data_IF_136823554924
#
_entry.id   IF_136823554924
#
_cell.length_a   1.000
_cell.length_b   1.000
_cell.length_c   1.000
_cell.angle_alpha   90.00
_cell.angle_beta   90.00
_cell.angle_gamma   90.00
#
_symmetry.space_group_name_H-M   'P 1'
#
loop_
_entity.id
_entity.type
_entity.pdbx_description
1 polymer ?
#
# COMPACT_ATOMS: atom_id res chain seq x y z
N UNK A 1 17.61 10.19 -10.11
CA UNK A 1 17.63 10.46 -8.73
C UNK A 1 16.00 10.27 -8.19
N UNK A 2 16.61 9.73 -6.92
CA UNK A 2 14.61 8.73 -5.95
C UNK A 2 15.09 9.54 -4.94
N UNK A 3 14.41 9.91 -4.29
CA UNK A 3 13.86 10.45 -2.85
C UNK A 3 12.45 9.68 -2.40
N UNK A 4 12.95 9.15 -1.10
CA UNK A 4 11.79 9.03 0.05
C UNK A 4 11.32 10.14 1.16
N UNK A 5 9.87 10.16 0.75
CA UNK A 5 9.69 10.94 2.03
C UNK A 5 8.28 10.73 3.33
N UNK A 6 8.90 11.09 4.04
CA UNK A 6 7.38 10.66 5.22
C UNK A 6 7.67 11.80 6.51
N UNK A 7 6.99 11.74 7.53
CA UNK A 7 6.98 12.71 8.64
C UNK A 7 7.87 11.97 9.55
N UNK A 8 7.99 10.54 9.69
CA UNK A 8 9.25 10.03 10.28
C UNK A 8 10.84 10.03 9.93
N UNK A 9 11.14 9.69 10.53
CA UNK A 9 12.82 9.29 10.19
C UNK A 9 13.69 8.65 9.54
N UNK A 10 14.26 8.65 8.60
CA UNK A 10 14.75 7.46 7.63
C UNK A 10 15.05 6.46 8.31
N UNK A 11 14.69 5.17 7.85
CA UNK A 11 14.89 4.12 8.56
C UNK A 11 15.30 2.95 7.00
N UNK A 12 15.59 3.46 6.13
CA UNK A 12 15.86 2.75 5.32
C UNK A 12 17.83 3.09 4.98
N UNK A 13 18.34 3.38 5.82
CA UNK A 13 19.74 3.76 5.52
C UNK A 13 20.11 4.65 4.89
N UNK A 14 19.99 5.27 4.30
CA UNK A 14 19.98 6.32 3.54
C UNK A 14 19.64 7.77 3.55
N UNK A 15 19.76 8.51 5.08
CA UNK A 15 19.17 9.80 4.48
C UNK A 15 19.05 11.13 4.04
N UNK A 16 20.57 10.68 3.58
CA UNK A 16 20.57 12.21 2.28
C UNK A 16 19.55 11.98 1.24
N UNK A 17 19.08 11.00 0.95
CA UNK A 17 17.81 10.54 0.09
C UNK A 17 16.28 10.65 0.82
N UNK A 18 16.44 10.79 1.60
CA UNK A 18 14.89 11.25 3.10
C UNK A 18 14.69 12.48 3.19
N UNK A 19 13.53 12.85 3.08
CA UNK A 19 12.72 14.46 2.97
C UNK A 19 11.85 14.07 4.40
N UNK A 20 12.36 14.63 5.62
CA UNK A 20 11.65 14.25 6.76
C UNK A 20 10.42 15.35 6.59
N UNK A 21 9.37 14.87 6.29
CA UNK A 21 8.23 16.29 6.47
C UNK A 21 7.15 15.76 5.84
N UNK A 22 5.81 16.57 5.50
CA UNK A 22 4.55 16.01 5.17
C UNK A 22 4.92 16.29 3.48
N UNK A 23 4.55 15.19 2.93
CA UNK A 23 4.36 15.12 1.45
C UNK A 23 3.46 16.02 0.47
N UNK A 24 2.48 16.38 1.20
CA UNK A 24 1.67 17.71 0.82
C UNK A 24 2.77 18.63 0.12
N UNK A 25 3.37 18.89 0.92
CA UNK A 25 4.62 20.40 0.65
C UNK A 25 5.41 19.82 -0.37
N UNK A 26 5.40 18.80 -0.97
CA UNK A 26 6.30 17.88 -1.93
C UNK A 26 5.62 17.88 -3.10
N UNK A 27 4.02 17.85 -3.54
CA UNK A 27 3.47 17.40 -4.55
C UNK A 27 3.93 18.30 -5.50
N UNK A 28 3.91 19.69 -5.49
CA UNK A 28 4.00 20.78 -7.01
C UNK A 28 5.80 21.15 -7.17
N UNK A 29 6.43 20.26 -6.39
CA UNK A 29 8.05 20.71 -6.46
C UNK A 29 8.53 20.28 -8.07
N UNK A 30 7.94 19.73 -9.21
CA UNK A 30 8.44 19.38 -10.63
C UNK A 30 8.89 18.22 -10.25
N UNK A 31 8.34 16.80 -9.54
CA UNK A 31 9.02 15.25 -9.53
C UNK A 31 7.98 14.95 -10.84
N UNK A 32 8.97 14.30 -11.70
CA UNK A 32 9.29 12.75 -12.88
C UNK A 32 8.20 12.33 -12.55
N UNK A 33 8.04 11.69 -11.45
CA UNK A 33 7.44 10.40 -10.91
C UNK A 33 7.01 10.52 -9.51
N UNK A 34 6.13 10.09 -9.13
CA UNK A 34 5.32 10.16 -7.74
C UNK A 34 4.77 8.38 -7.88
N UNK A 35 5.45 7.92 -6.80
CA UNK A 35 4.96 6.19 -6.16
C UNK A 35 4.76 6.34 -4.74
N UNK A 36 3.13 6.56 -4.25
CA UNK A 36 2.51 7.11 -2.93
C UNK A 36 1.93 5.71 -2.67
N UNK A 37 2.33 5.30 -0.87
CA UNK A 37 1.79 4.66 -0.26
C UNK A 37 0.60 5.13 0.83
N UNK A 38 -0.17 6.18 0.81
CA UNK A 38 -0.73 6.70 1.71
C UNK A 38 -1.52 5.66 2.87
N UNK A 39 -1.64 5.99 3.56
CA UNK A 39 -2.00 5.19 4.86
C UNK A 39 -3.87 4.85 4.73
N UNK A 40 -4.19 3.29 4.55
CA UNK A 40 -4.92 2.89 4.45
C UNK A 40 -6.16 2.51 5.79
N UNK A 41 -5.35 2.73 7.04
CA UNK A 41 -5.96 2.78 8.09
C UNK A 41 -7.91 3.16 8.07
N UNK A 42 -8.37 3.85 7.49
CA UNK A 42 -9.54 4.68 7.09
C UNK A 42 -10.04 4.24 6.21
N UNK A 43 -9.40 3.51 5.31
CA UNK A 43 -9.77 3.05 3.78
C UNK A 43 -9.88 1.53 3.89
N UNK A 44 -9.44 0.96 4.00
CA UNK A 44 -9.04 -1.08 4.33
C UNK A 44 -10.22 -1.31 4.49
N UNK A 45 -10.86 -2.38 3.66
CA UNK A 45 -11.91 -3.32 3.78
C UNK A 45 -11.70 -4.06 5.14
N UNK A 46 -10.35 -4.15 5.65
CA UNK A 46 -10.02 -5.02 6.61
C UNK A 46 -10.32 -4.57 8.01
N UNK A 47 -10.62 -2.96 8.15
CA UNK A 47 -11.38 -2.15 9.21
C UNK A 47 -12.56 -1.57 9.13
N UNK A 48 -13.87 -2.43 8.23
CA UNK A 48 -14.94 -1.91 8.09
C UNK A 48 -15.61 -1.77 8.87
N UNK A 49 -15.63 -2.65 10.05
CA UNK A 49 -15.71 -2.78 11.21
C UNK A 49 -16.43 -1.29 11.97
N UNK A 50 -15.18 -0.61 11.85
CA UNK A 50 -15.15 1.12 12.46
C UNK A 50 -15.59 1.95 11.17
N UNK A 51 -16.35 1.87 10.43
CA UNK A 51 -16.39 2.95 9.09
C UNK A 51 -17.43 3.78 9.81
N UNK A 52 -18.53 3.46 10.57
CA UNK A 52 -19.60 4.52 11.03
C UNK A 52 -18.87 4.99 11.55
N UNK A 53 -17.98 4.51 12.53
CA UNK A 53 -17.51 5.74 13.64
C UNK A 53 -16.55 6.82 12.45
N UNK A 54 -15.86 6.54 11.76
CA UNK A 54 -14.59 6.76 11.11
C UNK A 54 -15.88 8.00 10.18
N UNK A 55 -16.71 7.81 9.74
CA UNK A 55 -17.15 8.46 8.94
C UNK A 55 -17.93 9.57 9.90
N UNK A 56 -18.54 9.17 11.03
CA UNK A 56 -19.25 10.14 11.59
C UNK A 56 -17.97 11.01 12.11
N UNK A 57 -16.69 11.06 12.88
CA UNK A 57 -15.82 11.66 13.46
C UNK A 57 -14.57 11.90 12.16
N UNK A 58 -14.98 12.07 11.04
CA UNK A 58 -14.69 13.01 9.56
C UNK A 58 -13.15 11.91 9.23
N UNK A 59 -12.45 11.04 10.11
CA UNK A 59 -11.28 10.72 9.39
C UNK A 59 -11.27 9.86 8.80
N UNK A 60 -12.49 8.75 7.91
CA UNK A 60 -12.58 8.54 6.76
C UNK A 60 -12.21 9.11 5.30
N UNK A 61 -13.28 10.53 5.58
CA UNK A 61 -12.96 11.51 4.45
C UNK A 61 -11.59 12.27 4.18
N UNK A 62 -11.02 12.46 5.66
CA UNK A 62 -9.76 12.72 5.51
C UNK A 62 -8.40 11.50 4.93
N UNK A 63 -8.64 10.86 5.42
CA UNK A 63 -8.20 9.51 4.66
C UNK A 63 -8.57 9.54 2.89
N UNK A 64 -9.93 9.57 2.44
CA UNK A 64 -9.77 10.11 1.24
C UNK A 64 -9.66 11.47 0.37
N UNK A 65 -9.08 12.49 1.22
CA UNK A 65 -8.45 13.59 0.38
C UNK A 65 -7.54 13.66 0.60
N UNK A 66 -6.82 12.67 1.74
CA UNK A 66 -5.27 12.72 1.52
C UNK A 66 -5.07 11.64 0.04
N UNK A 67 -5.55 10.82 0.10
CA UNK A 67 -5.30 9.37 -0.99
C UNK A 67 -5.03 10.51 -2.37
N UNK A 68 -6.47 11.50 -2.25
CA UNK A 68 -6.98 12.08 -3.71
C UNK A 68 -5.76 13.32 -3.79
N UNK A 69 -5.47 13.83 -2.71
CA UNK A 69 -4.39 14.69 -3.05
C UNK A 69 -2.77 13.94 -3.63
N UNK A 70 -2.47 12.98 -3.40
CA UNK A 70 -1.35 12.02 -4.46
C UNK A 70 -1.96 12.01 -6.01
N UNK A 71 -2.98 11.44 -6.22
CA UNK A 71 -3.65 10.90 -7.49
C UNK A 71 -3.84 12.34 -8.40
N UNK A 72 -4.07 13.50 -7.76
CA UNK A 72 -4.22 14.56 -8.27
C UNK A 72 -3.09 15.27 -8.26
N UNK A 73 -1.58 15.28 -8.03
CA UNK A 73 -0.98 15.74 -8.17
C UNK A 73 -0.78 16.38 -9.08
N UNK A 74 0.61 17.46 -9.41
CA UNK A 74 1.01 17.86 -10.84
C UNK A 74 1.94 17.33 -11.44
N UNK A 75 1.95 15.98 -11.44
CA UNK A 75 3.00 14.80 -12.02
C UNK A 75 2.55 13.87 -12.77
N UNK A 76 3.79 14.25 -13.38
CA UNK A 76 3.35 13.70 -15.00
C UNK A 76 3.15 11.69 -14.79
N UNK A 77 4.04 11.39 -13.76
CA UNK A 77 3.85 9.70 -13.27
C UNK A 77 3.17 9.66 -12.44
N UNK A 78 2.14 8.41 -11.53
CA UNK A 78 2.02 8.27 -10.86
C UNK A 78 1.43 7.04 -10.69
N UNK A 79 1.91 6.46 -9.24
CA UNK A 79 1.11 5.10 -8.63
C UNK A 79 1.07 5.23 -7.01
N UNK A 80 -0.43 5.21 -7.17
CA UNK A 80 -1.00 4.98 -5.71
C UNK A 80 -1.35 3.81 -5.24
N UNK A 81 -0.84 3.24 -3.98
CA UNK A 81 -0.99 1.84 -3.60
C UNK A 81 -1.76 2.32 -2.63
N UNK A 82 -2.84 1.01 -2.81
CA UNK A 82 -3.28 0.69 -1.31
C UNK A 82 -4.31 -0.24 -1.17
N UNK A 83 -4.46 -1.27 0.23
CA UNK A 83 -4.97 -2.56 -0.32
C UNK A 83 -6.55 -2.42 -0.37
N UNK A 84 -7.40 -3.28 -0.67
CA UNK A 84 -8.58 -3.47 -1.45
C UNK A 84 -9.25 -2.64 -0.31
N UNK A 85 -10.06 -1.62 -0.57
CA UNK A 85 -10.43 -0.71 0.35
C UNK A 85 -11.96 0.06 -0.77
N UNK A 86 -12.28 1.04 0.13
CA UNK A 86 -13.41 2.10 -0.10
C UNK A 86 -13.07 2.90 -1.48
N UNK A 87 -11.83 3.05 -1.76
CA UNK A 87 -11.23 4.20 -2.84
C UNK A 87 -11.74 2.95 -4.17
N UNK A 88 -12.09 1.80 -4.10
CA UNK A 88 -12.59 1.56 -5.22
C UNK A 88 -13.92 1.86 -5.91
N UNK A 89 -14.87 2.25 -4.88
CA UNK A 89 -16.19 2.97 -5.22
C UNK A 89 -16.38 4.57 -4.85
N UNK A 90 -15.07 5.09 -3.94
CA UNK A 90 -14.94 6.63 -3.89
C UNK A 90 -14.42 6.92 -4.54
N UNK A 91 -13.11 7.04 -5.66
CA UNK A 91 -12.81 7.55 -6.38
C UNK A 91 -12.99 6.47 -7.68
N UNK A 92 -12.86 5.41 -8.14
CA UNK A 92 -12.74 4.47 -8.97
C UNK A 92 -12.04 3.00 -8.75
N UNK A 93 -12.31 2.18 -9.63
CA UNK A 93 -11.52 0.63 -9.35
C UNK A 93 -10.27 1.20 -10.19
N UNK A 94 -9.20 0.45 -9.30
CA UNK A 94 -7.87 0.09 -9.69
C UNK A 94 -7.45 -0.24 -10.73
N UNK A 95 -6.76 0.23 -11.11
CA UNK A 95 -5.89 -0.30 -13.00
C UNK A 95 -5.54 -1.61 -12.85
N UNK A 96 -4.78 -2.15 -11.76
CA UNK A 96 -4.11 -3.20 -11.78
C UNK A 96 -4.22 -3.56 -10.12
N UNK A 97 -4.37 -5.18 -9.64
CA UNK A 97 -4.35 -5.97 -8.19
C UNK A 97 -3.04 -6.74 -9.17
N UNK A 98 -1.90 -6.32 -7.76
CA UNK A 98 -1.05 -7.58 -7.85
C UNK A 98 -0.88 -7.97 -6.61
N UNK A 99 0.27 -9.13 -6.63
CA UNK A 99 0.35 -9.88 -5.37
C UNK A 99 2.02 -9.91 -5.26
N UNK A 100 2.68 -10.45 -4.06
CA UNK A 100 4.24 -10.56 -4.15
C UNK A 100 4.67 -12.11 -5.13
N UNK A 101 3.68 -12.84 -5.33
CA UNK A 101 3.83 -14.07 -5.32
C UNK A 101 4.03 -14.01 -7.01
N UNK A 102 3.81 -12.60 -7.67
CA UNK A 102 4.09 -12.50 -9.32
C UNK A 102 5.55 -11.80 -9.64
N UNK A 103 6.14 -11.55 -8.07
CA UNK A 103 7.41 -10.81 -8.11
C UNK A 103 8.59 -11.36 -7.22
N UNK A 104 8.48 -12.72 -7.19
CA UNK A 104 9.57 -13.87 -6.91
C UNK A 104 9.36 -13.68 -4.85
N UNK A 105 8.49 -13.13 -4.48
CA UNK A 105 7.83 -13.31 -3.09
C UNK A 105 7.13 -14.07 -2.75
N UNK A 106 6.93 -15.51 -2.24
CA UNK A 106 5.94 -16.77 -1.62
C UNK A 106 5.21 -16.21 -0.83
N UNK A 107 4.50 -14.57 -0.81
CA UNK A 107 2.99 -14.60 -0.21
C UNK A 107 2.03 -13.86 -1.00
N UNK A 108 1.10 -13.64 -0.33
CA UNK A 108 0.04 -13.51 -0.32
C UNK A 108 -0.93 -12.38 0.04
N UNK A 109 -0.88 -10.64 -1.07
CA UNK A 109 -1.38 -9.42 -0.32
C UNK A 109 -1.47 -8.74 -1.47
N UNK A 110 -3.10 -8.76 -1.61
CA UNK A 110 -3.82 -8.03 -2.45
C UNK A 110 -3.60 -6.44 -2.27
N UNK A 111 -2.71 -6.11 -3.69
CA UNK A 111 -2.04 -4.14 -3.78
C UNK A 111 -2.92 -4.07 -4.68
N UNK A 112 -3.22 -3.30 -4.71
CA UNK A 112 -4.45 -2.17 -5.73
C UNK A 112 -3.14 -0.99 -6.11
N UNK A 113 -2.86 -0.64 -7.54
CA UNK A 113 -2.56 0.18 -8.07
C UNK A 113 -3.79 1.14 -8.79
N UNK A 114 -3.64 2.57 -8.11
CA UNK A 114 -4.08 3.39 -9.68
C UNK A 114 -3.14 4.10 -10.31
N UNK A 115 -2.87 4.33 -11.16
CA UNK A 115 -1.68 4.40 -11.95
C UNK A 115 -2.31 6.14 -12.97
N UNK A 116 -1.37 6.54 -13.38
CA UNK A 116 -1.42 7.81 -13.79
C UNK A 116 -0.19 7.95 -14.62
N UNK A 117 -0.32 8.09 -16.04
CA UNK A 117 0.91 8.38 -17.30
C UNK A 117 2.20 6.74 -16.82
N UNK A 118 1.52 5.79 -16.11
CA UNK A 118 2.69 4.62 -16.09
C UNK A 118 1.45 3.57 -16.76
N UNK A 119 2.85 2.71 -17.43
CA UNK A 119 2.11 1.26 -18.01
C UNK A 119 1.59 0.83 -16.50
N UNK A 120 1.18 -0.90 -17.25
CA UNK A 120 0.61 -1.84 -15.57
C UNK A 120 1.94 -2.66 -15.58
N UNK A 121 1.90 -2.91 -14.56
CA UNK A 121 3.28 -3.32 -13.98
C UNK A 121 3.13 -5.55 -14.59
N UNK A 122 4.29 -5.47 -14.68
CA UNK A 122 4.21 -7.06 -15.64
C UNK A 122 5.45 -7.70 -14.62
N UNK A 123 4.31 -8.74 -14.29
CA UNK A 123 4.93 -9.96 -13.30
C UNK A 123 6.83 -10.05 -14.05
N UNK A 124 7.39 -10.37 -12.62
CA UNK A 124 8.93 -10.69 -13.22
C UNK A 124 9.17 -12.21 -12.79
N UNK A 125 8.49 -12.36 -11.92
CA UNK A 125 8.63 -14.12 -11.90
C UNK A 125 7.93 -14.90 -10.75
N UNK A 126 6.44 -15.63 -11.13
CA UNK A 126 5.41 -16.08 -10.68
C UNK A 126 5.87 -17.29 -10.04
N UNK A 127 5.82 -17.16 -8.65
CA UNK A 127 6.30 -18.09 -7.52
C UNK A 127 5.18 -18.76 -6.93
N UNK A 128 5.14 -19.61 -6.04
CA UNK A 128 3.91 -20.10 -5.53
C UNK A 128 3.32 -19.15 -4.34
N UNK A 129 2.52 -19.01 -4.24
CA UNK A 129 1.50 -17.86 -3.22
C UNK A 129 1.90 -18.12 -2.04
N UNK A 130 2.45 -18.99 -1.67
CA UNK A 130 2.79 -18.76 0.08
C UNK A 130 1.78 -19.79 0.72
N UNK A 131 2.40 -19.83 2.34
CA UNK A 131 1.44 -20.39 3.03
C UNK A 131 0.18 -19.84 3.84
N UNK A 132 -1.11 -20.40 3.51
CA UNK A 132 -1.95 -19.99 4.11
C UNK A 132 -2.55 -20.73 5.46
N UNK A 133 -3.14 -19.94 6.72
CA UNK A 133 -3.52 -20.20 7.47
C UNK A 133 -4.92 -20.40 7.42
N UNK A 134 -5.90 -21.64 7.72
CA UNK A 134 -7.30 -21.94 7.25
C UNK A 134 -8.08 -22.27 8.82
N UNK A 135 -9.26 -21.68 8.81
CA UNK A 135 -10.37 -21.55 10.24
C UNK A 135 -11.93 -21.75 9.83
N UNK A 136 -12.33 -22.37 10.21
CA UNK A 136 -13.75 -21.92 10.33
C UNK A 136 -14.19 -21.10 10.88
N UNK A 137 -14.99 -20.42 10.49
CA UNK A 137 -15.21 -18.80 11.62
C UNK A 137 -16.73 -19.45 12.62
N UNK A 138 -17.25 -19.02 13.09
CA UNK A 138 -18.60 -19.14 14.03
C UNK A 138 -19.59 -19.56 13.33
N UNK A 139 -19.61 -18.55 11.93
CA UNK A 139 -21.01 -19.37 11.47
C UNK A 139 -20.66 -20.23 10.53
N UNK A 140 -19.66 -21.09 10.60
CA UNK A 140 -19.48 -22.26 9.79
C UNK A 140 -18.55 -22.06 8.18
N UNK A 141 -18.61 -20.78 8.12
CA UNK A 141 -17.93 -20.33 7.14
C UNK A 141 -16.20 -20.71 7.10
N UNK A 142 -15.77 -21.13 6.28
CA UNK A 142 -14.68 -21.72 5.88
C UNK A 142 -13.91 -19.87 5.51
N UNK A 143 -12.77 -19.52 6.11
CA UNK A 143 -12.07 -18.93 6.10
C UNK A 143 -10.26 -19.15 6.07
N UNK A 144 -9.39 -17.95 5.37
CA UNK A 144 -8.03 -18.26 5.05
C UNK A 144 -7.32 -16.89 5.08
N UNK A 145 -5.81 -17.15 5.98
CA UNK A 145 -5.26 -15.91 6.14
C UNK A 145 -3.85 -15.78 5.50
N UNK A 146 -3.33 -15.19 4.54
CA UNK A 146 -1.48 -15.62 3.98
C UNK A 146 -0.77 -15.99 5.63
N UNK A 147 -0.28 -16.42 6.10
CA UNK A 147 0.53 -17.17 6.75
C UNK A 147 1.55 -16.18 7.55
N UNK A 148 2.16 -15.30 6.16
CA UNK A 148 2.90 -14.39 6.59
C UNK A 148 2.40 -12.87 7.62
N UNK A 149 1.23 -13.19 6.98
CA UNK A 149 0.43 -11.98 8.16
C UNK A 149 0.25 -12.34 9.39
N UNK A 150 -0.44 -13.42 9.30
CA UNK A 150 -0.89 -13.84 10.58
C UNK A 150 0.26 -13.95 11.44
N UNK A 151 1.75 -14.60 10.92
CA UNK A 151 3.21 -14.50 11.53
C UNK A 151 3.29 -13.01 12.06
N UNK A 152 3.10 -12.05 11.54
CA UNK A 152 3.61 -10.81 11.75
C UNK A 152 2.87 -10.28 12.79
N UNK A 153 1.65 -10.84 13.01
CA UNK A 153 0.19 -10.54 13.95
C UNK A 153 0.92 -11.05 15.09
N UNK A 154 1.32 -12.26 15.34
CA UNK A 154 1.32 -12.88 16.59
C UNK A 154 3.16 -12.48 16.85
N UNK A 155 4.01 -11.91 16.06
CA UNK A 155 5.09 -11.40 16.67
C UNK A 155 5.11 -9.79 17.23
N UNK A 156 4.37 -9.31 16.95
CA UNK A 156 3.79 -7.59 17.19
C UNK A 156 3.49 -7.68 18.68
N UNK A 157 4.33 -6.92 19.57
CA UNK A 157 3.56 -6.62 20.90
C UNK A 157 2.90 -5.92 20.84
N UNK A 158 3.12 -4.26 20.00
CA UNK A 158 2.15 -3.69 20.09
C UNK A 158 1.41 -3.35 18.99
N UNK A 159 0.23 -1.81 18.68
CA UNK A 159 0.05 -2.07 17.00
C UNK A 159 0.67 -0.84 16.21
N UNK A 160 1.59 -0.24 16.72
CA UNK A 160 2.52 0.41 16.36
C UNK A 160 3.60 -0.86 15.34
N UNK A 161 4.13 -1.40 15.73
CA UNK A 161 5.18 -2.70 15.85
C UNK A 161 4.47 -3.82 14.81
N UNK A 162 2.86 -3.96 14.86
CA UNK A 162 2.13 -4.79 13.97
C UNK A 162 1.51 -3.79 12.65
N UNK A 163 1.67 -2.41 13.17
CA UNK A 163 1.64 -1.39 11.64
C UNK A 163 2.46 -1.70 10.63
N UNK A 164 4.07 -1.61 11.37
CA UNK A 164 5.10 -1.41 10.74
C UNK A 164 5.59 -2.92 10.26
N UNK A 165 4.92 -3.75 10.52
CA UNK A 165 5.47 -5.19 10.04
C UNK A 165 4.25 -5.71 8.63
N UNK A 166 3.33 -5.01 8.53
CA UNK A 166 2.26 -5.15 7.69
C UNK A 166 2.51 -4.00 6.51
N UNK A 167 3.15 -3.34 6.72
CA UNK A 167 3.29 -2.18 5.54
C UNK A 167 5.02 -2.58 5.06
N UNK A 168 5.45 -3.19 5.41
CA UNK A 168 6.58 -3.45 4.58
C UNK A 168 6.41 -3.96 3.52
N UNK A 169 7.22 -3.35 2.30
CA UNK A 169 7.21 -3.16 0.97
C UNK A 169 8.02 -4.96 0.01
N UNK A 170 7.78 -5.38 -0.38
CA UNK A 170 7.83 -6.59 -0.95
C UNK A 170 8.71 -6.51 -2.00
N UNK A 171 10.21 -7.01 -1.98
CA UNK A 171 11.34 -6.28 -2.50
C UNK A 171 11.04 -6.79 -4.27
N UNK A 172 10.47 -7.96 -4.77
CA UNK A 172 9.99 -7.57 -5.95
C UNK A 172 9.54 -6.89 -6.45
N UNK A 173 8.42 -6.50 -6.05
CA UNK A 173 7.50 -5.57 -6.08
C UNK A 173 8.37 -4.19 -6.62
N UNK A 174 8.69 -3.93 -5.40
CA UNK A 174 9.97 -2.61 -5.57
C UNK A 174 10.85 -2.27 -6.60
N UNK A 175 11.34 -3.68 -7.25
CA UNK A 175 12.66 -3.84 -8.17
C UNK A 175 11.95 -3.53 -9.57
N UNK A 176 10.38 -4.43 -9.69
CA UNK A 176 9.64 -4.54 -10.99
C UNK A 176 9.23 -2.95 -11.20
N UNK A 177 8.68 -2.49 -10.19
CA UNK A 177 8.33 -0.99 -10.29
C UNK A 177 9.74 -0.07 -10.68
N UNK A 178 10.75 -0.33 -9.65
CA UNK A 178 11.95 0.69 -10.34
C UNK A 178 12.85 0.35 -11.92
N UNK A 179 12.73 -1.08 -11.93
CA UNK A 179 12.88 -1.67 -13.88
C UNK A 179 11.84 -1.38 -14.39
N UNK A 180 10.68 -1.53 -14.62
CA UNK A 180 9.60 -0.62 -15.62
C UNK A 180 8.86 0.60 -15.89
N UNK A 181 8.97 1.18 -14.61
CA UNK A 181 8.86 2.57 -14.86
C UNK A 181 9.92 3.80 -15.00
N UNK A 182 10.98 3.85 -14.70
CA UNK A 182 12.22 4.42 -15.43
C UNK A 182 12.97 4.36 -16.46
N UNK A 183 12.32 3.62 -17.04
CA UNK A 183 12.75 3.09 -18.13
C UNK A 183 12.05 4.41 -19.21
#
# INVERSE_FOLDING_TARGET
EAYSCDILECSGGFPEWHIQGDIIEQLDKGWDMLIAFPPCTHLAVSGARHFPQKIADGRQQQGIDFFMSMINAPIPKIAVENPIGIMSTKYRKPDQIIHPWMFGDKASKSTCLWLKGLPLLLPTEIVDKGEFFEWVDKNGKKKRQAKWYMDALKKAKTNAERSTLRSKTFLGIAKAMATQWTT
#
